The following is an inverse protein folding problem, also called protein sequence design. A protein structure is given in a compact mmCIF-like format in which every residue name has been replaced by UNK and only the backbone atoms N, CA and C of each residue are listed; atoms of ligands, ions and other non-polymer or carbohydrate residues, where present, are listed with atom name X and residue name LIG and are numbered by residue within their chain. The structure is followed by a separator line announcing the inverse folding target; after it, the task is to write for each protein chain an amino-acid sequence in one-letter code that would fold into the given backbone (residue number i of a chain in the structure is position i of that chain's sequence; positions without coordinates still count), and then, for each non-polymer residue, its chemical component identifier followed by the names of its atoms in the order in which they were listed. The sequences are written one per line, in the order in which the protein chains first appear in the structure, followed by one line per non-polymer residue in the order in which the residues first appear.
data_IF_082917409170
#
_entry.id   IF_082917409170
#
_cell.length_a   1.000
_cell.length_b   1.000
_cell.length_c   1.000
_cell.angle_alpha   90.00
_cell.angle_beta   90.00
_cell.angle_gamma   90.00
#
_symmetry.space_group_name_H-M   'P 1'
#
loop_
_entity.id
_entity.type
_entity.pdbx_description
1 polymer ?
#
# COMPACT_ATOMS: atom_id res chain seq x y z
N UNK A 1 0.52 3.83 7.90
CA UNK A 1 0.14 2.93 7.00
C UNK A 1 0.61 3.04 5.74
N UNK A 2 1.47 1.68 5.29
CA UNK A 2 1.79 1.72 3.60
C UNK A 2 1.11 1.45 2.68
N UNK A 3 0.44 2.06 1.66
CA UNK A 3 -0.02 2.03 0.75
C UNK A 3 1.14 1.58 -0.54
N UNK A 4 1.30 0.18 -0.75
CA UNK A 4 1.82 -0.46 -1.40
C UNK A 4 1.80 -0.72 -3.00
N UNK A 5 2.99 -0.64 -3.66
CA UNK A 5 2.47 -0.44 -5.33
C UNK A 5 1.53 -1.72 -5.88
N UNK A 6 2.13 -3.08 -5.26
CA UNK A 6 0.91 -4.03 -5.35
C UNK A 6 0.27 -4.41 -6.10
N UNK A 7 1.19 -4.93 -7.42
CA UNK A 7 0.66 -5.31 -8.84
C UNK A 7 0.11 -6.44 -8.78
N UNK A 8 0.26 -7.47 -7.82
CA UNK A 8 -0.32 -8.88 -8.03
C UNK A 8 1.42 -9.55 -9.17
N UNK A 9 2.01 -8.96 -9.37
CA UNK A 9 3.26 -9.45 -9.89
C UNK A 9 4.25 -9.97 -9.04
N UNK A 10 4.77 -11.00 -9.49
CA UNK A 10 5.37 -11.86 -8.29
C UNK A 10 6.98 -11.20 -8.04
N UNK A 11 7.54 -10.48 -8.98
CA UNK A 11 8.80 -10.01 -8.92
C UNK A 11 8.70 -8.72 -8.37
N UNK A 12 7.54 -7.66 -8.50
CA UNK A 12 7.40 -6.36 -8.31
C UNK A 12 6.55 -6.72 -6.58
N UNK A 13 6.21 -7.56 -5.88
CA UNK A 13 5.66 -7.86 -5.15
C UNK A 13 6.63 -7.89 -3.78
N UNK A 14 7.23 -9.40 -4.41
CA UNK A 14 8.33 -9.30 -4.04
C UNK A 14 9.44 -8.17 -3.26
N UNK A 15 9.79 -7.94 -4.34
CA UNK A 15 10.79 -6.20 -4.73
C UNK A 15 10.65 -5.30 -3.65
N UNK A 16 9.40 -5.38 -3.26
CA UNK A 16 8.78 -3.93 -2.84
C UNK A 16 8.66 -4.48 -1.37
N UNK A 17 8.19 -5.60 -1.05
CA UNK A 17 8.35 -5.82 0.33
C UNK A 17 10.16 -5.88 0.62
N UNK A 18 10.91 -6.75 -0.23
CA UNK A 18 12.17 -6.41 0.39
C UNK A 18 13.02 -4.99 1.04
N UNK A 19 12.26 -4.21 -0.13
CA UNK A 19 12.82 -2.97 -0.08
C UNK A 19 12.15 -2.27 1.43
N UNK A 20 10.49 -2.79 1.87
CA UNK A 20 10.26 -1.91 2.87
C UNK A 20 10.76 -2.86 4.60
N UNK A 21 11.38 -4.54 4.09
CA UNK A 21 12.20 -4.98 5.00
C UNK A 21 13.63 -4.38 5.34
N UNK A 22 14.19 -3.28 4.42
CA UNK A 22 15.67 -2.49 4.23
C UNK A 22 15.22 -1.26 5.50
N UNK A 23 13.78 -0.98 5.82
CA UNK A 23 13.47 0.89 5.59
C UNK A 23 12.53 0.21 7.34
N UNK A 24 12.08 -0.74 7.86
CA UNK A 24 11.29 -0.47 8.63
C UNK A 24 12.06 -2.27 9.44
N UNK A 25 11.74 -1.90 10.95
CA UNK A 25 12.37 -3.31 11.67
C UNK A 25 11.26 -4.11 11.73
N UNK A 26 10.02 -3.81 11.38
CA UNK A 26 8.57 -4.57 11.88
C UNK A 26 8.13 -3.83 10.38
N UNK A 27 6.72 -5.01 9.98
CA UNK A 27 6.06 -4.44 9.00
C UNK A 27 5.15 -3.49 9.28
N UNK A 28 5.44 -2.09 8.78
CA UNK A 28 4.11 -1.37 9.37
C UNK A 28 3.25 -2.14 8.55
N UNK A 29 1.34 -1.71 9.22
CA UNK A 29 -0.08 -1.91 8.34
C UNK A 29 0.06 -1.51 6.83
N UNK A 30 -0.05 -2.77 6.00
CA UNK A 30 0.42 -1.93 4.86
C UNK A 30 -0.95 -2.83 3.60
N UNK A 31 -1.50 -2.17 3.09
CA UNK A 31 -1.86 -2.95 1.69
C UNK A 31 -2.10 -2.20 0.28
N UNK A 32 -2.96 -2.84 -0.39
CA UNK A 32 -3.07 -2.69 -2.20
C UNK A 32 -4.24 -2.17 -2.43
N UNK A 33 -4.51 -0.74 -3.60
CA UNK A 33 -5.62 -0.42 -3.70
C UNK A 33 -6.54 -0.99 -4.82
N UNK A 34 -5.15 -1.84 -5.85
CA UNK A 34 -4.89 -2.39 -6.98
C UNK A 34 -6.57 -3.24 -6.99
N UNK A 35 -6.56 -4.08 -6.09
CA UNK A 35 -7.72 -5.29 -6.01
C UNK A 35 -8.70 -4.41 -5.89
N UNK A 36 -9.01 -3.20 -6.11
CA UNK A 36 -10.99 -2.30 -5.94
C UNK A 36 -10.35 -2.14 -7.18
N UNK A 37 -9.43 -1.34 -8.07
CA UNK A 37 -10.15 -0.23 -9.21
C UNK A 37 -9.13 -1.22 -10.03
N UNK A 38 -8.25 -2.17 -9.98
CA UNK A 38 -7.33 -2.62 -11.43
C UNK A 38 -5.63 -1.67 -11.34
N UNK A 39 -5.07 -2.17 -11.81
CA UNK A 39 -4.16 -1.31 -12.42
C UNK A 39 -4.76 -0.03 -13.64
N UNK A 40 -4.50 1.22 -13.00
CA UNK A 40 -4.84 2.70 -14.28
C UNK A 40 -3.47 2.83 -14.58
N UNK A 41 -2.07 1.81 -14.43
CA UNK A 41 -0.60 2.45 -15.29
C UNK A 41 -0.54 3.93 -14.56
N UNK A 42 -0.76 5.11 -15.52
CA UNK A 42 0.12 6.26 -15.35
C UNK A 42 -0.76 7.14 -14.28
N UNK A 43 -2.41 6.48 -14.49
CA UNK A 43 -2.88 7.12 -13.65
C UNK A 43 -3.03 6.81 -11.81
N UNK A 44 -2.16 5.51 -11.72
CA UNK A 44 -2.83 4.89 -10.67
C UNK A 44 -2.10 5.76 -9.13
N UNK A 45 -0.93 6.79 -9.60
CA UNK A 45 -0.65 7.90 -8.97
C UNK A 45 -2.04 8.72 -8.20
N UNK A 46 -2.68 9.39 -8.83
CA UNK A 46 -3.63 10.17 -8.46
C UNK A 46 -4.99 8.88 -7.88
N UNK A 47 -5.14 8.39 -8.68
CA UNK A 47 -6.72 7.58 -8.32
C UNK A 47 -6.25 6.39 -6.80
N UNK A 48 -5.32 6.08 -6.54
CA UNK A 48 -4.80 5.41 -4.91
C UNK A 48 -5.03 6.69 -4.20
N UNK A 49 -3.81 7.75 -4.26
CA UNK A 49 -4.25 8.61 -3.85
C UNK A 49 -5.48 9.42 -2.81
N UNK A 50 -5.83 9.55 -3.87
CA UNK A 50 -7.72 10.31 -3.85
C UNK A 50 -8.45 9.19 -3.09
N UNK A 51 -8.33 7.50 -2.99
CA UNK A 51 -9.45 6.63 -2.77
C UNK A 51 -8.51 6.66 -1.69
N UNK A 52 -7.32 6.12 -0.94
CA UNK A 52 -6.65 6.15 0.38
C UNK A 52 -7.41 7.59 1.52
N UNK A 53 -7.35 8.76 0.55
CA UNK A 53 -7.69 10.00 1.47
C UNK A 53 -8.55 10.12 1.87
N UNK A 54 -10.09 9.69 0.98
CA UNK A 54 -11.69 9.58 0.69
C UNK A 54 -11.43 8.20 2.21
N UNK A 55 -10.69 6.94 2.05
CA UNK A 55 -10.72 6.19 3.05
C UNK A 55 -10.66 6.17 4.67
N UNK A 56 -9.22 7.10 4.80
CA UNK A 56 -8.66 7.58 6.00
C UNK A 56 -9.77 8.74 6.58
N UNK A 57 -10.27 9.61 5.52
CA UNK A 57 -11.50 10.90 6.31
C UNK A 57 -12.56 10.23 6.49
N UNK A 58 -13.08 8.89 6.08
CA UNK A 58 -14.20 8.22 6.69
C UNK A 58 -13.87 6.93 7.51
N UNK A 59 -12.61 7.66 8.25
CA UNK A 59 -11.96 6.61 9.69
C UNK A 59 -11.71 5.39 9.15
N UNK A 60 -10.84 5.22 7.90
CA UNK A 60 -10.75 3.61 8.43
C UNK A 60 -9.55 3.47 7.32
N UNK A 61 -8.37 2.30 7.48
CA UNK A 61 -7.53 2.27 6.13
C UNK A 61 -7.81 0.83 5.56
N UNK A 62 -7.97 0.71 4.46
CA UNK A 62 -8.95 -0.14 3.83
C UNK A 62 -7.89 -1.41 3.74
N UNK A 63 -8.60 -2.60 3.77
CA UNK A 63 -8.12 -3.94 3.18
C UNK A 63 -7.34 -4.26 2.04
N UNK A 64 -6.65 -5.67 1.78
CA UNK A 64 -6.39 -6.20 0.81
C UNK A 64 -7.16 -6.85 0.90
N UNK A 65 -8.12 -7.21 -0.12
CA UNK A 65 -8.81 -8.04 -0.40
C UNK A 65 -8.21 -9.43 -1.08
N UNK A 66 -8.77 -10.64 -1.50
CA UNK A 66 -8.72 -11.61 -2.62
C UNK A 66 -6.74 -12.44 -1.92
N UNK A 67 -6.08 -11.91 -0.48
CA UNK A 67 -4.82 -12.20 0.09
C UNK A 67 -5.41 -13.65 0.51
N UNK A 68 -4.73 -14.48 0.48
CA UNK A 68 -5.36 -15.85 0.83
C UNK A 68 -4.08 -16.50 1.52
N UNK A 69 -3.11 -17.00 0.61
CA UNK A 69 -2.27 -17.93 1.07
C UNK A 69 -0.38 -16.92 1.01
N UNK A 70 0.00 -16.73 2.05
CA UNK A 70 1.17 -15.97 2.03
C UNK A 70 2.25 -16.64 1.63
N UNK A 71 3.35 -15.76 0.60
CA UNK A 71 4.92 -16.25 0.45
C UNK A 71 5.34 -16.85 1.73
N UNK A 72 5.56 -18.00 2.33
CA UNK A 72 6.51 -17.94 3.43
C UNK A 72 7.85 -17.68 2.98
N UNK A 73 8.37 -16.75 2.11
CA UNK A 73 10.08 -16.75 2.05
C UNK A 73 9.69 -15.39 1.64
N UNK A 74 8.73 -14.20 2.33
CA UNK A 74 8.43 -12.89 2.74
C UNK A 74 8.11 -12.96 4.15
N UNK A 75 7.47 -13.54 4.63
CA UNK A 75 7.09 -13.77 5.85
C UNK A 75 6.72 -12.28 6.49
N UNK A 76 6.36 -11.63 5.10
CA UNK A 76 5.53 -10.08 5.68
C UNK A 76 3.87 -10.21 4.70
N UNK A 77 2.86 -9.92 5.40
CA UNK A 77 1.42 -10.03 4.48
C UNK A 77 0.89 -8.44 4.83
N UNK A 78 -0.12 -8.46 3.59
CA UNK A 78 -0.60 -6.93 3.64
C UNK A 78 -1.89 -7.62 4.90
N UNK A 79 -2.39 -6.51 5.49
CA UNK A 79 -4.13 -6.35 6.47
C UNK A 79 -4.63 -6.86 5.32
N UNK A 80 -6.06 -7.97 5.93
CA UNK A 80 -6.98 -8.52 5.31
C UNK A 80 -8.45 -7.80 5.93
N UNK A 81 -7.86 -7.11 7.18
CA UNK A 81 -9.31 -6.39 7.42
C UNK A 81 -8.94 -5.16 7.83
N UNK A 82 -10.64 -4.02 7.61
CA UNK A 82 -10.16 -2.59 7.58
C UNK A 82 -9.51 -2.21 9.10
N UNK A 83 -8.63 -1.70 8.99
CA UNK A 83 -8.17 -0.94 10.31
C UNK A 83 -8.77 0.64 10.82
N UNK A 84 -9.58 0.78 11.73
CA UNK A 84 -9.51 2.02 12.07
C UNK A 84 -8.70 3.34 12.34
N UNK A 85 -9.05 4.24 11.58
CA UNK A 85 -7.67 5.33 11.54
C UNK A 85 -8.45 6.89 11.56
N UNK A 86 -8.03 7.40 12.90
CA UNK A 86 -8.21 8.60 13.57
C UNK A 86 -7.44 9.86 13.29
N UNK A 87 -5.98 9.30 12.95
CA UNK A 87 -4.77 10.23 12.45
C UNK A 87 -3.67 9.28 12.33
N UNK A 88 -2.53 10.17 11.25
CA UNK A 88 -1.24 8.71 11.08
C UNK A 88 -0.72 9.56 9.79
N UNK A 89 0.59 8.95 9.50
CA UNK A 89 1.58 9.29 8.63
C UNK A 89 1.39 7.52 7.65
N UNK A 90 1.07 8.36 6.51
CA UNK A 90 0.93 7.09 5.10
C UNK A 90 1.76 7.31 4.14
N UNK A 91 2.16 6.15 3.64
CA UNK A 91 3.24 6.17 2.79
C UNK A 91 3.01 5.59 1.35
N UNK A 92 2.47 5.74 -0.15
CA UNK A 92 2.32 5.88 -0.80
C UNK A 92 3.27 5.34 -1.66
N UNK A 93 3.71 4.12 -2.33
CA UNK A 93 4.32 3.64 -3.58
C UNK A 93 4.02 3.55 -4.47
N UNK A 94 4.50 4.20 -5.59
CA UNK A 94 4.35 3.52 -6.91
C UNK A 94 5.82 3.53 -7.95
N UNK A 95 5.77 2.57 -8.13
CA UNK A 95 6.49 1.93 -9.57
C UNK A 95 6.71 2.08 -10.58
N UNK A 96 7.42 2.22 -11.58
CA UNK A 96 6.68 2.17 -12.81
C UNK A 96 8.25 1.43 -13.81
N UNK A 97 7.88 0.96 -15.13
CA UNK A 97 8.55 0.99 -15.87
C UNK A 97 10.12 1.83 -16.11
N UNK A 98 11.23 1.55 -16.68
CA UNK A 98 12.43 1.98 -16.75
C UNK A 98 13.64 2.83 -14.97
N UNK A 99 12.51 1.52 -14.10
CA UNK A 99 13.55 1.48 -13.01
C UNK A 99 13.14 3.20 -11.89
N UNK A 100 11.65 3.61 -12.46
CA UNK A 100 11.16 4.19 -11.87
C UNK A 100 10.38 3.88 -10.29
N UNK A 101 11.01 4.62 -9.22
CA UNK A 101 10.97 4.40 -7.89
C UNK A 101 10.15 6.12 -7.41
N UNK A 102 8.91 5.98 -6.85
CA UNK A 102 7.78 6.89 -6.00
C UNK A 102 7.47 6.76 -5.16
N UNK A 103 7.83 7.07 -3.67
CA UNK A 103 7.29 7.47 -2.91
C UNK A 103 6.40 8.63 -2.58
N UNK A 104 5.40 8.68 -1.64
CA UNK A 104 4.67 9.88 -0.99
C UNK A 104 4.53 9.58 -0.12
N UNK A 105 4.50 10.84 0.82
CA UNK A 105 4.40 10.18 2.40
C UNK A 105 3.43 11.70 2.33
N UNK A 106 1.80 11.52 3.33
CA UNK A 106 0.98 12.17 3.52
C UNK A 106 0.41 12.04 5.30
N UNK A 107 -0.06 12.80 5.60
CA UNK A 107 -0.28 13.09 7.05
C UNK A 107 -2.06 12.89 6.87
N UNK A 108 -2.55 12.26 7.63
CA UNK A 108 -3.95 12.92 8.14
C UNK A 108 -4.17 13.61 9.74
N UNK A 109 -3.91 14.64 9.44
CA UNK A 109 -4.11 15.33 10.84
C UNK A 109 -5.63 15.41 11.52
N UNK A 110 -5.38 15.42 12.94
CA UNK A 110 -6.66 15.62 13.77
C UNK A 110 -7.07 17.08 13.65
N UNK A 111 -8.36 16.86 13.43
CA UNK A 111 -9.02 18.48 13.21
C UNK A 111 -9.35 18.51 15.32
#
# INVERSE_FOLDING_TARGET
AVKAHGTASALNDRAEINAMKQVFDSPPPFFSLKPYIGHTLGSCGASEMLLLMECVDNGFIPASPNFSTPDETLQWSPITEKRACDSGLFMLNYFGFGGNNTSIVIEKVKA
#
